data_IF_894558070704
#
_entry.id   IF_894558070704
#
_cell.length_a   1.000
_cell.length_b   1.000
_cell.length_c   1.000
_cell.angle_alpha   90.00
_cell.angle_beta   90.00
_cell.angle_gamma   90.00
#
_symmetry.space_group_name_H-M   'P 1'
#
loop_
_entity.id
_entity.type
_entity.pdbx_description
1 polymer ?
#
# COMPACT_ATOMS: atom_id res chain seq x y z
N UNK A 1 -29.72 -36.92 54.11
CA UNK A 1 -28.77 -37.02 54.42
C UNK A 1 -28.24 -37.52 52.80
N UNK A 2 -27.03 -37.02 52.87
CA UNK A 2 -25.86 -37.22 51.78
C UNK A 2 -25.86 -36.21 50.25
N UNK A 3 -25.70 -35.52 50.31
CA UNK A 3 -24.02 -35.28 49.24
C UNK A 3 -24.58 -34.95 47.52
N UNK A 4 -24.18 -34.74 46.82
CA UNK A 4 -22.83 -34.10 46.36
C UNK A 4 -23.09 -32.50 45.61
N UNK A 5 -22.41 -31.82 45.28
CA UNK A 5 -21.97 -30.80 44.48
C UNK A 5 -20.67 -31.20 43.61
N UNK A 6 -20.65 -30.28 42.18
CA UNK A 6 -19.96 -30.41 41.31
C UNK A 6 -20.17 -31.33 39.83
N UNK A 7 -20.20 -30.56 38.91
CA UNK A 7 -20.08 -29.60 38.17
C UNK A 7 -19.75 -29.78 36.86
N UNK A 8 -19.32 -29.26 36.02
CA UNK A 8 -18.72 -28.56 34.71
C UNK A 8 -19.97 -29.49 33.08
N UNK A 9 -20.58 -28.07 32.93
CA UNK A 9 -20.28 -27.81 31.51
C UNK A 9 -19.97 -28.86 30.37
N UNK A 10 -21.39 -28.98 29.53
CA UNK A 10 -20.95 -29.73 28.22
C UNK A 10 -19.89 -29.50 27.42
N UNK A 11 -19.36 -30.60 26.94
CA UNK A 11 -17.82 -30.56 25.92
C UNK A 11 -18.74 -31.44 24.49
N UNK A 12 -18.81 -30.33 23.53
CA UNK A 12 -18.26 -31.53 22.00
C UNK A 12 -19.08 -32.31 21.92
N UNK A 13 -20.04 -32.13 20.54
CA UNK A 13 -20.42 -33.00 19.23
C UNK A 13 -20.28 -31.78 17.99
N UNK A 14 -19.41 -31.78 17.21
CA UNK A 14 -19.33 -31.86 15.34
C UNK A 14 -20.40 -31.29 14.93
N UNK A 15 -20.42 -30.23 14.23
CA UNK A 15 -21.24 -29.60 12.93
C UNK A 15 -20.44 -28.69 12.25
N UNK A 16 -19.54 -29.29 11.46
CA UNK A 16 -19.67 -29.33 9.95
C UNK A 16 -20.42 -28.70 9.15
N UNK A 17 -19.06 -27.97 8.32
CA UNK A 17 -19.09 -27.14 7.01
C UNK A 17 -19.56 -27.17 6.30
N UNK A 18 -20.05 -25.70 6.03
CA UNK A 18 -19.77 -24.94 4.44
C UNK A 18 -19.74 -23.90 4.19
N UNK A 19 -19.25 -23.26 3.50
CA UNK A 19 -19.04 -22.43 2.12
C UNK A 19 -19.11 -20.79 2.55
N UNK A 20 -18.14 -20.27 3.06
CA UNK A 20 -18.09 -18.61 2.70
C UNK A 20 -17.94 -18.80 1.27
N UNK A 21 -19.06 -17.88 0.38
CA UNK A 21 -18.76 -17.34 -0.93
C UNK A 21 -18.60 -16.04 -1.12
N UNK A 22 -17.19 -15.38 -0.87
CA UNK A 22 -16.92 -14.27 -1.21
C UNK A 22 -16.47 -13.97 -3.20
N UNK A 23 -17.94 -13.65 -3.62
CA UNK A 23 -17.75 -13.39 -4.78
C UNK A 23 -17.27 -11.91 -4.35
N UNK A 24 -15.67 -11.54 -4.67
CA UNK A 24 -14.96 -10.41 -4.81
C UNK A 24 -15.44 -10.49 -6.65
N UNK A 25 -15.93 -9.90 -7.15
CA UNK A 25 -15.85 -9.61 -8.44
C UNK A 25 -14.82 -8.47 -8.74
N UNK A 26 -13.33 -8.92 -8.78
CA UNK A 26 -12.17 -8.04 -9.22
C UNK A 26 -12.37 -7.71 -10.82
N UNK A 27 -12.89 -6.66 -10.76
CA UNK A 27 -12.48 -6.47 -12.51
C UNK A 27 -11.56 -5.55 -12.34
N UNK A 28 -10.80 -6.82 -12.35
CA UNK A 28 -8.74 -6.00 -12.27
C UNK A 28 -8.73 -4.93 -14.02
N UNK A 29 -8.73 -3.73 -14.24
CA UNK A 29 -8.75 -3.12 -15.42
C UNK A 29 -6.85 -2.98 -15.32
N UNK A 30 -6.53 -4.07 -15.81
CA UNK A 30 -5.27 -3.97 -15.58
C UNK A 30 -4.79 -2.44 -16.44
N UNK A 31 -4.60 -1.62 -15.31
CA UNK A 31 -3.41 -0.46 -15.42
C UNK A 31 -2.26 -1.11 -15.89
N UNK A 32 -1.73 -0.57 -16.81
CA UNK A 32 -0.68 -1.18 -17.55
C UNK A 32 0.54 -0.35 -16.29
N UNK A 33 0.78 -1.41 -15.56
CA UNK A 33 2.46 -1.30 -15.17
C UNK A 33 3.66 -1.33 -15.69
N UNK A 34 4.37 -0.25 -16.65
CA UNK A 34 5.62 -0.63 -16.93
C UNK A 34 6.27 -1.47 -16.72
N UNK A 35 6.30 -2.82 -16.79
CA UNK A 35 7.49 -3.98 -16.52
C UNK A 35 8.69 -3.69 -16.09
N UNK A 36 9.20 -2.42 -16.86
CA UNK A 36 10.40 -1.55 -16.42
C UNK A 36 10.14 -0.48 -15.32
N UNK A 37 10.05 -0.61 -14.41
CA UNK A 37 10.61 0.97 -13.45
C UNK A 37 11.17 1.80 -14.21
N UNK A 38 10.71 2.61 -14.37
CA UNK A 38 11.49 4.20 -14.89
C UNK A 38 13.05 3.75 -14.46
N UNK A 39 14.37 4.45 -15.73
CA UNK A 39 14.97 4.70 -15.42
C UNK A 39 15.44 5.18 -13.99
N UNK A 40 16.23 5.69 -12.94
CA UNK A 40 16.89 5.82 -11.96
C UNK A 40 17.48 6.85 -12.67
N UNK A 41 16.54 8.14 -11.68
CA UNK A 41 16.75 9.06 -12.48
C UNK A 41 15.93 10.29 -11.71
N UNK A 42 16.05 11.61 -11.89
CA UNK A 42 14.96 12.73 -12.07
C UNK A 42 14.47 12.79 -13.45
N UNK A 43 13.03 12.68 -13.10
CA UNK A 43 12.38 13.50 -14.27
C UNK A 43 12.87 14.81 -14.71
N UNK A 44 12.66 14.70 -15.89
CA UNK A 44 13.17 16.36 -16.57
C UNK A 44 11.89 17.26 -16.52
N UNK A 45 11.87 18.26 -15.85
CA UNK A 45 10.27 19.07 -15.85
C UNK A 45 9.75 18.79 -17.24
N UNK A 46 8.77 18.22 -17.38
CA UNK A 46 7.66 18.92 -18.72
C UNK A 46 8.23 17.74 -19.68
N UNK A 47 8.68 16.60 -19.18
CA UNK A 47 8.98 15.36 -19.92
C UNK A 47 8.38 14.44 -19.71
N UNK A 48 7.39 14.47 -17.97
CA UNK A 48 6.29 13.68 -17.48
C UNK A 48 5.48 12.61 -18.37
N UNK A 49 4.68 12.32 -18.73
CA UNK A 49 4.24 11.87 -19.35
C UNK A 49 2.53 11.90 -18.42
N UNK A 50 1.51 12.86 -17.91
CA UNK A 50 0.79 12.90 -16.71
C UNK A 50 1.13 13.47 -15.74
N UNK A 51 1.05 14.71 -14.60
CA UNK A 51 0.18 14.79 -13.65
C UNK A 51 1.84 14.65 -12.50
N UNK A 52 1.91 16.02 -12.15
CA UNK A 52 2.42 16.49 -10.73
C UNK A 52 3.72 16.26 -11.13
N UNK A 53 4.65 17.51 -10.91
CA UNK A 53 6.15 17.35 -10.50
C UNK A 53 6.89 16.76 -9.35
N UNK A 54 5.97 15.51 -9.09
CA UNK A 54 6.65 14.94 -7.64
C UNK A 54 5.35 15.70 -6.89
N UNK A 55 4.74 16.63 -7.10
CA UNK A 55 4.33 17.37 -5.48
C UNK A 55 2.74 16.34 -5.07
N UNK A 56 3.18 16.59 -3.56
CA UNK A 56 2.34 15.79 -3.17
C UNK A 56 1.40 16.51 -2.09
N UNK A 57 -0.34 16.47 -2.20
CA UNK A 57 -0.81 17.27 -1.17
C UNK A 57 -1.28 16.52 0.41
N UNK A 58 -1.68 17.67 1.39
CA UNK A 58 -1.91 16.87 2.66
C UNK A 58 -2.84 15.78 2.56
N UNK A 59 -4.08 15.71 1.49
CA UNK A 59 -4.62 14.67 1.90
C UNK A 59 -4.01 13.48 1.47
N UNK A 60 -3.24 13.45 -0.04
CA UNK A 60 -2.33 12.49 -0.35
C UNK A 60 -1.55 12.11 0.81
N UNK A 61 -1.11 12.94 1.36
CA UNK A 61 0.05 12.52 2.27
C UNK A 61 -0.26 11.88 3.55
N UNK A 62 -1.81 12.27 4.11
CA UNK A 62 -2.33 11.63 5.28
C UNK A 62 -2.85 10.38 4.60
N UNK A 63 -3.26 9.81 3.46
CA UNK A 63 -3.44 8.75 3.23
C UNK A 63 -2.50 7.80 2.78
N UNK A 64 -1.32 8.12 2.68
CA UNK A 64 0.10 7.41 2.64
C UNK A 64 0.46 7.08 4.19
N UNK A 65 0.09 7.83 5.18
CA UNK A 65 0.16 7.56 6.31
C UNK A 65 -0.73 6.34 7.27
N UNK A 66 -1.93 6.69 6.21
CA UNK A 66 -3.24 5.76 6.45
C UNK A 66 -2.66 4.11 6.24
N UNK A 67 -2.13 3.68 5.04
CA UNK A 67 -2.24 3.00 4.44
C UNK A 67 -1.30 1.51 4.96
N UNK A 68 -2.16 0.51 4.51
CA UNK A 68 -2.02 -0.72 5.12
C UNK A 68 -0.97 -1.47 4.28
N UNK A 69 0.56 -1.37 4.52
CA UNK A 69 1.66 -1.45 3.96
C UNK A 69 1.74 -3.40 4.09
N UNK A 70 2.69 -3.45 3.20
CA UNK A 70 3.26 -3.47 2.10
C UNK A 70 2.09 -2.74 0.65
N UNK A 71 2.24 -2.40 -0.25
CA UNK A 71 1.33 -1.78 -1.05
C UNK A 71 2.28 -2.14 -2.82
N UNK A 72 1.09 -2.00 -3.73
CA UNK A 72 1.89 -2.27 -5.04
C UNK A 72 2.72 -0.98 -5.80
N UNK A 73 3.30 -1.06 -6.49
CA UNK A 73 4.06 0.31 -6.98
C UNK A 73 3.32 1.17 -7.86
N UNK A 74 2.18 0.61 -8.66
CA UNK A 74 0.98 0.43 -9.39
C UNK A 74 -0.14 1.43 -8.23
N UNK A 75 -0.20 1.08 -7.23
CA UNK A 75 -0.83 1.70 -6.39
C UNK A 75 -0.66 2.87 -5.90
N UNK A 76 0.57 3.08 -5.45
CA UNK A 76 1.49 4.31 -5.01
C UNK A 76 1.61 5.27 -6.32
N UNK A 77 1.50 4.69 -7.44
CA UNK A 77 1.49 5.64 -8.57
C UNK A 77 0.39 6.12 -8.65
N UNK A 78 -0.87 5.36 -8.41
CA UNK A 78 -2.11 5.80 -9.00
C UNK A 78 -2.73 6.68 -8.20
N UNK A 79 -2.51 6.54 -6.50
CA UNK A 79 -2.61 7.55 -5.68
C UNK A 79 -1.94 9.07 -5.53
N UNK A 80 -0.44 8.74 -5.92
CA UNK A 80 0.46 9.99 -5.93
C UNK A 80 0.98 10.56 -7.02
N UNK A 81 0.69 9.64 -8.35
CA UNK A 81 1.44 10.63 -9.73
C UNK A 81 2.77 10.24 -9.65
N UNK A 82 3.61 10.65 -10.57
CA UNK A 82 5.38 9.79 -10.04
C UNK A 82 5.68 10.66 -9.73
N UNK A 83 7.13 9.97 -9.20
CA UNK A 83 7.45 11.25 -8.03
C UNK A 83 8.75 11.94 -9.12
N UNK A 84 9.00 12.98 -8.33
CA UNK A 84 10.22 14.01 -8.69
C UNK A 84 11.63 13.37 -8.97
N UNK A 85 11.70 12.16 -8.04
CA UNK A 85 13.03 11.05 -8.23
C UNK A 85 12.89 9.87 -7.86
N UNK A 86 13.25 9.24 -8.25
CA UNK A 86 13.45 8.07 -8.39
C UNK A 86 15.36 7.30 -8.15
N UNK A 87 15.09 6.35 -7.63
CA UNK A 87 16.33 4.88 -7.57
C UNK A 87 15.41 3.76 -7.05
N UNK A 88 16.42 2.78 -7.48
CA UNK A 88 16.08 0.96 -7.73
C UNK A 88 15.21 0.86 -6.37
N UNK A 89 15.17 1.55 -5.42
CA UNK A 89 14.68 1.17 -3.87
C UNK A 89 14.04 2.53 -3.16
N UNK A 90 13.61 3.88 -3.64
CA UNK A 90 12.66 4.50 -3.37
C UNK A 90 12.15 5.25 -4.30
N UNK A 91 10.83 6.00 -3.77
CA UNK A 91 10.37 7.07 -4.98
C UNK A 91 10.37 8.15 -3.79
N UNK A 92 10.79 9.65 -4.30
CA UNK A 92 11.11 10.95 -3.83
C UNK A 92 9.76 12.00 -3.86
N UNK A 93 8.86 12.20 -3.09
CA UNK A 93 7.92 13.05 -3.59
C UNK A 93 8.13 14.32 -3.30
N UNK A 94 7.68 15.50 -3.35
CA UNK A 94 7.67 16.89 -2.59
C UNK A 94 6.43 17.25 -2.11
N UNK A 95 6.54 17.34 -0.63
CA UNK A 95 5.66 17.75 0.34
C UNK A 95 6.06 18.52 1.43
N UNK A 96 5.71 19.94 1.95
CA UNK A 96 5.63 21.13 2.19
C UNK A 96 6.81 21.40 2.60
N UNK A 97 8.04 21.42 1.73
CA UNK A 97 9.18 21.34 1.96
C UNK A 97 10.68 20.74 2.25
N UNK A 98 9.87 19.13 2.36
CA UNK A 98 10.79 18.29 2.50
C UNK A 98 10.26 17.37 1.67
N UNK A 99 11.10 15.87 1.59
CA UNK A 99 10.80 14.98 0.82
C UNK A 99 9.77 13.66 1.37
N UNK A 100 8.99 13.28 0.85
CA UNK A 100 7.49 12.16 1.63
C UNK A 100 8.86 11.01 0.54
N UNK A 101 9.39 9.99 1.05
CA UNK A 101 10.35 8.85 0.77
C UNK A 101 9.33 7.58 0.59
N UNK A 102 8.86 7.10 -0.43
CA UNK A 102 8.34 5.82 -0.57
C UNK A 102 9.54 4.82 -0.85
N UNK A 103 9.45 3.72 0.25
CA UNK A 103 10.63 2.35 0.36
C UNK A 103 10.07 1.12 -0.78
N UNK A 104 11.10 0.72 -0.84
CA UNK A 104 10.81 -0.09 -2.07
C UNK A 104 11.33 -2.09 -1.69
N UNK A 105 11.25 -2.80 -1.76
CA UNK A 105 11.89 -4.10 -1.51
C UNK A 105 11.49 -4.71 -2.91
N UNK A 106 12.05 -4.48 -3.65
CA UNK A 106 11.45 -5.33 -5.29
C UNK A 106 10.07 -4.88 -6.14
N UNK A 107 9.40 -5.02 -5.98
CA UNK A 107 8.04 -4.34 -6.61
C UNK A 107 7.28 -3.92 -5.91
N UNK A 108 7.37 -3.91 -4.48
CA UNK A 108 6.35 -3.72 -3.03
C UNK A 108 7.11 -2.56 -2.89
N UNK A 109 6.20 -1.65 -2.49
CA UNK A 109 6.29 -0.21 -1.47
C UNK A 109 5.87 -0.86 -0.20
N UNK A 110 6.90 -0.78 0.95
CA UNK A 110 7.13 -1.22 2.33
C UNK A 110 7.06 -0.34 3.75
N UNK A 111 6.96 0.80 2.88
CA UNK A 111 6.58 1.72 3.94
C UNK A 111 7.15 3.53 3.83
N UNK A 112 6.78 4.44 4.35
CA UNK A 112 7.74 5.95 3.78
C UNK A 112 7.77 6.37 5.18
N UNK A 113 8.98 6.86 4.94
CA UNK A 113 9.33 8.35 5.83
C UNK A 113 9.38 9.76 5.40
N UNK A 114 9.56 10.58 6.07
CA UNK A 114 10.08 12.33 5.47
C UNK A 114 11.02 12.17 5.91
N UNK A 115 11.89 12.77 4.90
CA UNK A 115 13.40 13.45 4.72
C UNK A 115 13.50 15.10 4.77
N UNK A 116 14.50 15.73 5.00
CA UNK A 116 15.27 16.60 4.42
C UNK A 116 15.28 16.76 2.85
N UNK A 117 15.04 18.03 2.15
CA UNK A 117 15.38 17.84 1.11
C UNK A 117 16.76 18.87 0.48
#
# INVERSE_FOLDING_TARGET
MIAQVNGFTTETMLAGLLFISALLTSCSELAYAPIGGPPVGEYAPGTQPYGADGSVTDAQAIAVESLAWPQSRADMVGGLGYPAHMTEWADYYSYQGRWLVIRYSGPEAVGYQYEDK
#
